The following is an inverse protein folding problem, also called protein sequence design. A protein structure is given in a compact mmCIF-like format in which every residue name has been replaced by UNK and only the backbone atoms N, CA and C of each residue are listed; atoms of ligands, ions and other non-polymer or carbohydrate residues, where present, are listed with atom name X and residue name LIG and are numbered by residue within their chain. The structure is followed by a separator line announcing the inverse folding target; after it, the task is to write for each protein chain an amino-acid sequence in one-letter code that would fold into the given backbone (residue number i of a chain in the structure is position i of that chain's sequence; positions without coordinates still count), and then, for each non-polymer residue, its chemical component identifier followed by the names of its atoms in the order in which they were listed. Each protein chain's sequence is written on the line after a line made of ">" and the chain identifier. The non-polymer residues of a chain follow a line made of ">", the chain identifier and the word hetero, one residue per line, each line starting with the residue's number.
data_IF_690712449022
#
_entry.id   IF_690712449022
#
_cell.length_a   1.000
_cell.length_b   1.000
_cell.length_c   1.000
_cell.angle_alpha   90.00
_cell.angle_beta   90.00
_cell.angle_gamma   90.00
#
_symmetry.space_group_name_H-M   'P 1'
#
loop_
_entity.id
_entity.type
_entity.pdbx_description
1 polymer ?
#
# COMPACT_ATOMS: atom_id res chain seq x y z
N UNK A 1 -7.36 19.20 3.28
CA UNK A 1 -6.98 18.00 1.49
C UNK A 1 -7.67 19.00 0.85
N UNK A 2 -7.08 18.76 -0.51
CA UNK A 2 -7.15 19.51 -1.45
C UNK A 2 -8.96 19.54 -2.16
N UNK A 3 -9.33 21.02 -2.17
CA UNK A 3 -10.80 20.79 -2.94
C UNK A 3 -10.70 20.20 -4.62
N UNK A 4 -9.73 20.35 -5.21
CA UNK A 4 -9.56 19.84 -6.39
C UNK A 4 -7.98 19.87 -6.99
N UNK A 5 -7.80 18.72 -7.85
CA UNK A 5 -6.33 18.89 -9.18
C UNK A 5 -7.06 18.70 -9.78
N UNK A 6 -6.14 19.62 -11.22
CA UNK A 6 -6.53 19.85 -12.59
C UNK A 6 -5.44 19.28 -13.53
N UNK A 7 -5.76 18.64 -14.52
CA UNK A 7 -4.55 19.16 -15.84
C UNK A 7 -5.10 19.75 -16.89
N UNK A 8 -4.20 21.24 -16.78
CA UNK A 8 -4.46 21.92 -17.70
C UNK A 8 -3.44 21.85 -18.70
N UNK A 9 -4.18 22.13 -19.95
CA UNK A 9 -2.83 22.77 -21.46
C UNK A 9 -3.68 24.19 -21.98
N UNK A 10 -2.81 24.90 -22.42
CA UNK A 10 -3.01 25.64 -23.36
C UNK A 10 -3.18 25.57 -24.87
N UNK A 11 -4.55 25.42 -25.43
CA UNK A 11 -5.06 25.30 -26.58
C UNK A 11 -5.05 26.82 -27.34
N UNK A 12 -4.44 27.15 -28.86
CA UNK A 12 -3.84 28.51 -29.59
C UNK A 12 -5.64 29.11 -29.86
N UNK A 13 -6.62 28.09 -29.62
CA UNK A 13 -7.77 28.80 -30.40
C UNK A 13 -9.22 29.11 -28.84
N UNK A 14 -8.58 28.41 -28.09
CA UNK A 14 -9.60 28.05 -27.02
C UNK A 14 -9.33 28.76 -25.47
N UNK A 15 -7.97 28.64 -25.75
CA UNK A 15 -7.51 29.36 -24.43
C UNK A 15 -6.75 27.98 -23.37
N UNK A 16 -7.07 28.45 -21.88
CA UNK A 16 -7.04 27.09 -21.28
C UNK A 16 -8.00 26.36 -21.15
N UNK A 17 -7.73 25.04 -21.26
CA UNK A 17 -8.43 23.64 -21.33
C UNK A 17 -7.84 22.53 -20.48
N UNK A 18 -9.14 22.53 -19.79
CA UNK A 18 -8.69 20.91 -18.71
C UNK A 18 -9.15 19.96 -19.59
N UNK A 19 -7.72 18.94 -19.55
CA UNK A 19 -8.05 18.35 -20.26
C UNK A 19 -8.64 17.06 -18.98
N UNK A 20 -8.21 17.10 -17.35
CA UNK A 20 -8.65 16.65 -16.89
C UNK A 20 -8.90 16.90 -15.19
N UNK A 21 -9.53 16.73 -14.38
CA UNK A 21 -10.17 17.11 -12.99
C UNK A 21 -10.09 16.45 -12.27
N UNK A 22 -10.26 16.37 -11.17
CA UNK A 22 -10.52 15.69 -9.93
C UNK A 22 -11.07 16.32 -8.74
N UNK A 23 -11.88 16.16 -8.08
CA UNK A 23 -13.06 15.78 -8.27
C UNK A 23 -13.62 16.54 -9.92
N UNK A 24 -14.35 15.48 -10.71
CA UNK A 24 -15.17 16.15 -12.41
C UNK A 24 -15.71 17.42 -11.91
N UNK A 25 -16.32 17.90 -10.97
CA UNK A 25 -16.65 19.55 -10.58
C UNK A 25 -15.57 19.89 -9.50
N UNK A 26 -14.59 20.92 -10.71
CA UNK A 26 -13.67 21.59 -10.02
C UNK A 26 -13.83 23.01 -9.31
N UNK A 27 -12.83 23.68 -8.51
CA UNK A 27 -13.47 24.97 -7.66
C UNK A 27 -13.38 26.19 -8.84
N UNK A 28 -12.15 26.41 -9.92
CA UNK A 28 -11.50 26.81 -10.53
C UNK A 28 -12.59 27.19 -11.69
N UNK A 29 -12.79 28.67 -11.96
CA UNK A 29 -13.34 29.26 -13.63
C UNK A 29 -11.98 29.29 -14.09
N UNK A 30 -12.58 28.91 -15.44
CA UNK A 30 -11.50 29.70 -16.85
C UNK A 30 -11.03 30.85 -16.95
N UNK A 31 -11.62 31.51 -16.34
CA UNK A 31 -11.10 33.16 -16.11
C UNK A 31 -9.76 33.09 -14.92
N UNK A 32 -10.12 32.52 -13.80
CA UNK A 32 -9.18 31.82 -12.57
C UNK A 32 -8.10 31.14 -13.73
N UNK A 33 -8.17 29.77 -14.04
CA UNK A 33 -7.35 29.61 -14.50
C UNK A 33 -6.06 29.98 -16.03
N UNK A 34 -6.83 30.98 -16.88
CA UNK A 34 -5.90 32.05 -17.58
C UNK A 34 -5.27 32.81 -16.63
N UNK A 35 -5.91 33.29 -15.86
CA UNK A 35 -5.01 34.36 -15.00
C UNK A 35 -3.79 33.39 -14.17
N UNK A 36 -4.06 32.23 -13.47
CA UNK A 36 -2.86 31.35 -13.48
C UNK A 36 -1.70 31.12 -14.16
N UNK A 37 -2.26 30.84 -15.48
CA UNK A 37 -1.31 30.72 -16.71
C UNK A 37 -0.63 31.84 -16.99
N UNK A 38 -1.01 33.05 -17.27
CA UNK A 38 -0.34 34.30 -17.05
C UNK A 38 0.29 34.67 -15.85
N UNK A 39 0.53 33.92 -15.00
CA UNK A 39 1.47 33.94 -13.65
C UNK A 39 2.59 32.95 -14.03
N UNK A 40 2.45 32.48 -14.80
CA UNK A 40 3.80 30.94 -15.37
C UNK A 40 4.39 32.31 -16.62
N UNK A 41 3.52 32.75 -17.56
CA UNK A 41 3.93 33.80 -18.72
C UNK A 41 4.82 34.84 -18.55
N UNK A 42 4.50 35.37 -17.17
CA UNK A 42 5.08 36.33 -16.93
C UNK A 42 6.59 35.91 -15.95
N UNK A 43 6.99 34.94 -15.31
CA UNK A 43 7.84 34.62 -14.52
C UNK A 43 9.30 34.06 -15.53
N UNK A 44 10.38 34.54 -15.54
CA UNK A 44 11.18 35.44 -16.08
C UNK A 44 12.29 33.44 -15.98
N UNK A 45 11.73 32.74 -14.96
CA UNK A 45 12.31 31.25 -14.62
C UNK A 45 12.03 30.32 -15.55
N UNK A 46 13.20 29.71 -16.08
CA UNK A 46 13.03 28.74 -17.23
C UNK A 46 13.08 26.93 -17.03
N UNK A 47 13.35 27.06 -15.51
CA UNK A 47 13.02 25.29 -15.38
C UNK A 47 11.47 25.50 -14.82
N UNK A 48 11.53 24.00 -14.46
CA UNK A 48 10.05 23.29 -13.89
C UNK A 48 9.97 24.79 -12.72
N UNK A 49 8.47 25.00 -12.28
CA UNK A 49 8.11 25.90 -11.41
C UNK A 49 6.91 25.36 -10.77
N UNK A 50 7.15 25.57 -9.46
CA UNK A 50 6.23 25.97 -8.39
C UNK A 50 5.35 27.26 -8.21
N UNK A 51 4.53 27.56 -8.93
CA UNK A 51 3.75 29.00 -8.10
C UNK A 51 2.78 28.73 -6.54
N UNK A 52 2.61 29.54 -6.03
CA UNK A 52 1.34 29.24 -4.71
C UNK A 52 0.57 30.67 -5.29
N UNK A 53 -0.65 30.50 -5.65
CA UNK A 53 -1.37 32.30 -5.94
C UNK A 53 -2.63 31.49 -4.93
N UNK A 54 -2.71 32.78 -4.74
CA UNK A 54 -3.96 33.18 -3.84
C UNK A 54 -5.44 33.69 -4.60
N UNK A 55 -5.88 33.38 -4.51
CA UNK A 55 -7.21 33.79 -5.25
C UNK A 55 -8.70 33.55 -4.61
N UNK A 56 -9.59 34.61 -4.40
CA UNK A 56 -10.95 34.67 -3.51
C UNK A 56 -11.17 33.29 -2.64
N UNK A 57 -10.10 33.49 -1.69
CA UNK A 57 -9.87 32.53 -0.44
C UNK A 57 -9.48 31.31 -0.75
N UNK A 58 -9.01 31.12 -1.59
CA UNK A 58 -8.49 29.52 -2.09
C UNK A 58 -7.22 29.89 -2.56
N UNK A 59 -6.33 28.94 -2.10
CA UNK A 59 -4.72 28.89 -2.59
C UNK A 59 -4.29 27.75 -3.18
N UNK A 60 -4.11 28.03 -4.57
CA UNK A 60 -3.49 27.24 -5.28
C UNK A 60 -2.03 27.18 -5.90
N UNK A 61 -1.59 26.00 -5.44
CA UNK A 61 -0.33 25.50 -6.17
C UNK A 61 -0.25 24.76 -7.78
N UNK A 62 0.34 25.67 -8.37
CA UNK A 62 0.12 25.46 -9.83
C UNK A 62 1.82 25.13 -10.26
N UNK A 63 2.01 23.93 -10.91
CA UNK A 63 3.09 23.31 -11.21
C UNK A 63 2.97 23.42 -12.64
N UNK A 64 4.26 23.85 -13.34
CA UNK A 64 4.71 24.47 -14.87
C UNK A 64 6.08 23.68 -15.20
N UNK A 65 6.17 22.51 -16.26
CA UNK A 65 7.09 22.72 -16.98
C UNK A 65 7.73 23.46 -18.02
N UNK A 66 8.44 24.55 -17.29
CA UNK A 66 8.27 25.80 -18.65
C UNK A 66 9.42 25.29 -19.33
N UNK A 67 10.28 24.35 -18.81
CA UNK A 67 11.50 23.86 -19.75
C UNK A 67 10.90 22.99 -21.07
N UNK A 68 9.73 22.46 -21.11
CA UNK A 68 8.92 21.88 -22.26
C UNK A 68 7.79 22.88 -23.11
N UNK A 69 8.07 24.17 -22.70
CA UNK A 69 6.60 24.84 -23.21
C UNK A 69 7.26 25.13 -25.16
N UNK A 70 8.30 24.85 -25.28
CA UNK A 70 8.05 24.72 -26.87
C UNK A 70 7.89 23.60 -27.17
N UNK A 71 7.60 22.36 -26.80
CA UNK A 71 7.37 21.15 -27.14
C UNK A 71 5.70 20.68 -26.63
N UNK A 72 5.34 21.28 -25.42
CA UNK A 72 3.76 21.24 -24.71
C UNK A 72 3.06 22.32 -24.67
N UNK A 73 3.53 23.59 -24.73
CA UNK A 73 2.96 24.49 -24.87
C UNK A 73 2.67 24.81 -23.23
N UNK A 74 1.88 25.53 -23.07
CA UNK A 74 1.84 25.99 -21.20
C UNK A 74 0.84 24.65 -20.76
N UNK A 75 1.81 23.25 -20.15
CA UNK A 75 1.15 22.55 -19.50
C UNK A 75 1.33 22.68 -18.50
N UNK A 76 -0.17 22.71 -17.33
CA UNK A 76 -0.02 23.01 -15.60
C UNK A 76 -0.37 21.53 -14.90
N UNK A 77 0.06 21.47 -14.07
CA UNK A 77 -1.06 20.57 -12.21
C UNK A 77 -1.56 21.95 -11.52
N UNK A 78 -2.63 21.97 -11.49
CA UNK A 78 -3.25 22.83 -10.29
C UNK A 78 -3.46 22.05 -9.02
N UNK A 79 -3.17 22.15 -7.96
CA UNK A 79 -3.47 21.91 -6.81
C UNK A 79 -4.68 22.98 -5.87
N UNK A 80 -5.61 22.92 -5.70
CA UNK A 80 -6.44 23.62 -5.20
C UNK A 80 -6.44 23.80 -3.47
N UNK A 81 -6.74 24.73 -2.92
CA UNK A 81 -7.03 24.22 -1.06
C UNK A 81 -7.63 25.35 -0.95
N UNK A 82 -8.21 25.27 0.71
CA UNK A 82 -8.68 26.11 0.88
C UNK A 82 -7.50 27.44 2.19
N UNK A 83 -8.08 28.26 2.31
CA UNK A 83 -6.67 29.21 2.71
C UNK A 83 -6.39 28.99 4.29
N UNK A 84 -7.16 28.38 4.93
CA UNK A 84 -7.09 27.72 6.36
C UNK A 84 -6.06 26.34 6.13
N UNK A 85 -5.60 26.10 5.09
CA UNK A 85 -4.51 24.54 4.85
C UNK A 85 -3.50 25.15 4.96
N UNK A 86 -2.97 25.80 5.32
CA UNK A 86 -1.64 26.56 4.65
C UNK A 86 -0.58 25.60 5.57
N UNK A 87 -0.97 25.16 6.15
CA UNK A 87 0.49 23.90 7.35
C UNK A 87 0.50 22.72 6.41
N UNK A 88 -0.17 22.10 5.56
CA UNK A 88 -0.10 21.10 4.71
C UNK A 88 0.34 21.24 3.14
N UNK A 89 0.67 22.64 3.20
CA UNK A 89 1.28 23.08 1.70
C UNK A 89 2.78 22.28 1.43
N UNK A 90 3.68 22.50 2.17
CA UNK A 90 4.84 22.19 1.89
C UNK A 90 5.12 20.50 1.46
N UNK A 91 3.82 19.65 2.13
CA UNK A 91 4.06 18.08 1.50
C UNK A 91 3.58 18.24 0.19
N UNK A 92 2.74 19.03 -0.41
CA UNK A 92 1.87 18.71 -1.20
C UNK A 92 2.81 19.44 -2.46
N UNK A 93 3.72 20.38 -2.21
CA UNK A 93 4.40 20.93 -3.18
C UNK A 93 4.99 20.01 -3.63
N UNK A 94 5.94 19.27 -2.79
CA UNK A 94 7.10 18.03 -2.96
C UNK A 94 6.27 17.17 -3.49
N UNK A 95 5.18 16.78 -3.52
CA UNK A 95 4.58 15.72 -3.87
C UNK A 95 4.10 16.34 -5.22
N UNK A 96 3.65 17.56 -5.79
CA UNK A 96 3.63 18.09 -6.71
C UNK A 96 4.65 18.24 -7.86
N UNK A 97 5.58 18.45 -7.27
CA UNK A 97 7.21 18.88 -8.64
C UNK A 97 7.16 16.86 -8.70
N UNK A 98 7.64 16.16 -8.01
CA UNK A 98 7.47 15.04 -8.08
C UNK A 98 6.63 14.42 -8.98
N UNK A 99 5.56 14.38 -8.84
CA UNK A 99 4.40 13.89 -9.88
C UNK A 99 4.47 14.75 -11.39
N UNK A 100 4.43 16.12 -10.94
CA UNK A 100 4.96 16.63 -12.14
C UNK A 100 6.22 16.35 -13.81
N UNK A 101 6.99 16.22 -12.57
CA UNK A 101 7.96 16.10 -13.90
C UNK A 101 8.12 14.59 -14.31
N UNK A 102 7.62 13.69 -13.33
CA UNK A 102 6.90 12.60 -14.19
C UNK A 102 5.55 12.83 -15.16
N UNK A 103 4.71 13.38 -15.19
CA UNK A 103 3.58 13.74 -15.81
C UNK A 103 4.21 14.32 -17.37
N UNK A 104 4.74 15.39 -17.08
CA UNK A 104 5.29 15.73 -18.19
C UNK A 104 6.80 15.31 -19.10
N UNK A 105 7.15 14.08 -18.64
CA UNK A 105 7.78 13.16 -19.31
C UNK A 105 7.46 12.46 -19.73
N UNK A 106 6.17 12.01 -19.52
CA UNK A 106 5.44 10.95 -20.31
C UNK A 106 4.57 11.71 -21.60
N UNK A 107 4.22 10.80 -22.57
CA UNK A 107 3.43 11.13 -23.92
C UNK A 107 1.89 11.41 -23.71
N UNK A 108 1.67 12.16 -24.43
CA UNK A 108 0.38 13.17 -24.27
C UNK A 108 -1.03 12.09 -24.13
N UNK A 109 -0.71 11.06 -24.81
CA UNK A 109 -1.56 9.89 -24.37
C UNK A 109 -1.50 9.62 -23.20
N UNK A 110 -0.34 9.49 -22.09
CA UNK A 110 -0.71 8.79 -21.13
C UNK A 110 -0.54 9.23 -19.78
N UNK A 111 -0.43 10.82 -20.07
CA UNK A 111 -0.71 11.50 -19.05
C UNK A 111 -2.21 12.02 -18.44
N UNK A 112 -3.06 11.73 -18.87
CA UNK A 112 -4.60 11.81 -18.84
C UNK A 112 -4.55 10.23 -17.87
N UNK A 113 -3.96 9.16 -17.59
CA UNK A 113 -3.75 7.84 -16.94
C UNK A 113 -3.14 8.19 -16.21
N UNK A 114 -1.65 8.71 -16.34
CA UNK A 114 -0.90 8.81 -15.11
C UNK A 114 -1.50 10.09 -13.87
N UNK A 115 -2.09 10.90 -14.47
CA UNK A 115 -2.66 12.63 -13.97
C UNK A 115 -4.03 11.56 -13.03
N UNK A 116 -4.66 11.00 -13.49
CA UNK A 116 -5.79 9.83 -12.68
C UNK A 116 -5.65 8.92 -11.38
N UNK A 117 -4.39 8.48 -11.87
CA UNK A 117 -3.85 7.74 -10.87
C UNK A 117 -3.09 8.97 -9.71
N UNK A 118 -2.35 10.21 -9.98
CA UNK A 118 -1.47 11.27 -9.09
C UNK A 118 -2.64 11.11 -8.38
N UNK A 119 -4.13 12.08 -8.68
CA UNK A 119 -5.35 12.49 -8.35
C UNK A 119 -6.00 11.82 -7.32
N UNK A 120 -6.03 10.24 -7.41
CA UNK A 120 -6.28 9.27 -6.61
C UNK A 120 -5.31 9.39 -5.20
N UNK A 121 -4.21 9.65 -5.59
CA UNK A 121 -3.07 9.31 -4.39
C UNK A 121 -3.35 10.73 -3.49
N UNK A 122 -3.26 12.03 -4.26
CA UNK A 122 -3.61 13.43 -3.87
C UNK A 122 -4.66 13.80 -2.75
N UNK A 123 -5.86 12.61 -3.16
CA UNK A 123 -7.15 12.79 -2.23
C UNK A 123 -7.46 11.82 -1.89
N UNK A 124 -6.53 10.32 -1.80
CA UNK A 124 -6.71 9.14 -1.01
C UNK A 124 -6.77 9.59 0.47
N UNK A 125 -7.48 9.76 1.34
CA UNK A 125 -6.95 9.91 3.02
C UNK A 125 -6.19 8.43 2.87
N UNK A 126 -5.32 8.25 3.02
CA UNK A 126 -4.26 7.10 3.75
C UNK A 126 -5.05 6.40 5.15
N UNK A 127 -5.74 5.03 4.37
CA UNK A 127 -6.63 4.27 5.35
C UNK A 127 -6.21 3.77 6.67
N UNK A 128 -5.70 3.84 7.71
CA UNK A 128 -4.92 3.10 8.78
C UNK A 128 -5.60 1.73 8.72
N UNK A 129 -4.23 0.47 8.71
CA UNK A 129 -4.78 -0.44 8.59
C UNK A 129 -4.11 -1.19 9.65
N UNK A 130 -4.00 -2.26 10.37
CA UNK A 130 -3.15 -3.31 10.78
C UNK A 130 -3.41 -4.60 10.51
N UNK A 131 -2.13 -5.17 10.19
CA UNK A 131 -1.68 -6.18 10.02
C UNK A 131 -0.83 -7.14 11.19
N UNK A 132 -1.35 -8.55 11.38
CA UNK A 132 -0.84 -9.11 12.53
C UNK A 132 0.01 -10.14 11.63
N UNK A 133 1.16 -10.59 12.03
CA UNK A 133 1.70 -11.59 11.72
C UNK A 133 2.04 -12.81 13.24
N UNK A 134 1.37 -14.10 12.45
CA UNK A 134 1.11 -15.00 14.01
C UNK A 134 2.14 -16.39 13.39
N UNK A 135 2.49 -17.10 14.08
CA UNK A 135 3.12 -18.01 13.97
C UNK A 135 4.34 -18.51 14.83
N UNK A 136 4.98 -19.87 14.68
CA UNK A 136 5.82 -20.46 15.40
C UNK A 136 7.04 -19.90 15.42
N UNK A 137 8.41 -19.92 16.41
CA UNK A 137 9.25 -19.32 15.85
C UNK A 137 10.07 -19.89 14.70
N UNK A 138 11.08 -19.12 13.74
CA UNK A 138 11.60 -19.47 12.78
C UNK A 138 10.82 -20.01 11.60
N UNK A 139 9.49 -19.90 11.33
CA UNK A 139 8.99 -20.35 10.20
C UNK A 139 8.92 -19.37 9.04
N UNK A 140 9.42 -18.30 9.36
CA UNK A 140 9.77 -16.91 8.06
C UNK A 140 8.70 -15.83 7.83
N UNK A 141 8.14 -15.42 9.18
CA UNK A 141 7.70 -14.17 9.44
C UNK A 141 8.45 -12.74 8.92
N UNK A 142 9.12 -12.67 9.75
CA UNK A 142 10.27 -11.53 9.82
C UNK A 142 10.67 -11.78 8.16
N UNK A 143 10.68 -12.51 7.38
CA UNK A 143 11.64 -12.76 5.94
C UNK A 143 10.68 -12.28 5.10
N UNK A 144 9.34 -12.79 5.27
CA UNK A 144 8.46 -12.55 4.91
C UNK A 144 7.92 -10.75 4.53
N UNK A 145 8.05 -10.69 5.94
CA UNK A 145 7.81 -8.76 5.78
C UNK A 145 9.03 -8.36 5.38
N UNK A 146 10.55 -8.82 5.25
CA UNK A 146 11.89 -7.77 4.98
C UNK A 146 11.65 -8.11 3.22
N UNK A 147 10.92 -8.86 2.92
CA UNK A 147 11.61 -9.63 1.79
C UNK A 147 10.21 -8.43 1.01
N UNK A 148 9.01 -8.35 1.31
CA UNK A 148 7.78 -7.64 1.01
C UNK A 148 8.07 -6.34 1.07
N UNK A 149 7.52 -5.67 2.64
CA UNK A 149 7.46 -4.34 2.78
C UNK A 149 8.92 -3.58 2.77
N UNK A 150 10.59 -4.26 2.66
CA UNK A 150 11.09 -3.81 2.78
C UNK A 150 12.30 -4.29 1.76
N UNK A 151 12.33 -4.58 0.54
CA UNK A 151 12.53 -4.71 -0.77
C UNK A 151 14.03 -5.47 -0.07
N UNK A 152 13.84 -6.69 0.84
CA UNK A 152 15.06 -6.89 1.20
C UNK A 152 15.58 -8.33 0.42
N UNK A 153 16.72 -8.65 0.04
CA UNK A 153 17.39 -9.20 -1.01
C UNK A 153 16.93 -10.80 -0.59
N UNK A 154 16.62 -11.94 -1.39
CA UNK A 154 15.90 -13.10 -0.57
C UNK A 154 17.41 -13.97 -0.23
N UNK A 155 18.41 -13.34 -1.31
CA UNK A 155 19.77 -14.28 -1.04
C UNK A 155 20.20 -14.05 0.04
N UNK A 156 20.30 -12.89 0.62
CA UNK A 156 20.70 -12.14 1.76
C UNK A 156 19.82 -12.99 3.28
N UNK A 157 18.98 -12.63 2.77
CA UNK A 157 17.75 -13.80 4.27
C UNK A 157 18.08 -14.92 4.35
N UNK A 158 17.93 -15.73 3.06
CA UNK A 158 18.67 -16.77 2.99
C UNK A 158 19.61 -17.81 3.68
N UNK A 159 20.85 -16.40 3.79
CA UNK A 159 22.63 -16.35 3.72
C UNK A 159 23.25 -15.56 5.26
N UNK A 160 22.26 -15.21 5.57
CA UNK A 160 22.03 -14.69 7.15
C UNK A 160 21.06 -14.83 8.22
N UNK A 161 21.46 -15.34 8.97
CA UNK A 161 19.97 -15.74 10.35
C UNK A 161 19.86 -14.69 10.54
N UNK A 162 18.56 -14.09 10.54
CA UNK A 162 18.01 -12.65 11.04
C UNK A 162 17.82 -13.13 12.69
N UNK A 163 18.16 -11.82 13.70
CA UNK A 163 17.90 -12.09 15.11
C UNK A 163 16.83 -12.42 15.31
N UNK A 164 16.43 -13.31 16.37
CA UNK A 164 14.87 -13.67 17.11
C UNK A 164 14.43 -12.49 17.02
N UNK A 165 12.75 -12.11 16.70
CA UNK A 165 11.87 -11.65 17.41
C UNK A 165 11.49 -11.36 18.42
N UNK A 166 11.84 -10.76 19.88
CA UNK A 166 11.23 -10.71 20.97
C UNK A 166 10.20 -9.68 21.39
N UNK A 167 9.11 -10.36 22.20
CA UNK A 167 7.86 -9.35 22.27
C UNK A 167 6.75 -9.29 21.09
N UNK A 168 6.12 -8.40 21.17
CA UNK A 168 5.29 -7.74 20.02
C UNK A 168 6.65 -6.77 19.34
N UNK A 169 6.38 -6.52 17.94
CA UNK A 169 7.36 -5.71 17.49
C UNK A 169 6.69 -5.06 16.94
N UNK A 170 5.99 -3.90 16.36
CA UNK A 170 5.47 -2.79 15.84
C UNK A 170 6.48 -2.26 14.80
N UNK A 171 5.93 -2.42 13.75
CA UNK A 171 6.20 -1.58 11.77
C UNK A 171 5.71 -0.55 11.71
N UNK A 172 5.81 0.82 11.12
CA UNK A 172 5.16 1.04 10.18
C UNK A 172 5.35 1.58 8.90
N UNK A 173 4.36 1.14 7.80
CA UNK A 173 4.80 0.73 6.20
C UNK A 173 3.96 1.69 5.15
N UNK A 174 3.95 2.11 4.38
CA UNK A 174 2.89 3.00 3.53
C UNK A 174 2.83 2.44 2.32
N UNK A 175 1.67 1.91 1.94
CA UNK A 175 1.39 0.84 1.01
C UNK A 175 0.20 1.52 -0.08
N UNK A 176 0.57 1.73 -1.37
CA UNK A 176 -0.59 2.08 -1.77
C UNK A 176 -1.35 3.44 -1.00
N UNK A 177 -2.64 3.07 -0.73
CA UNK A 177 -3.84 4.01 -0.09
C UNK A 177 -3.93 3.88 1.45
N UNK A 178 -2.74 2.79 1.65
CA UNK A 178 -2.84 2.16 2.98
C UNK A 178 -1.32 2.92 3.96
N UNK A 179 -1.76 3.15 5.00
CA UNK A 179 -0.66 2.78 6.15
C UNK A 179 -0.91 1.75 7.15
N UNK A 180 -0.02 1.26 6.98
CA UNK A 180 -0.19 -0.20 7.59
C UNK A 180 0.87 -0.22 8.69
N UNK A 181 0.14 -0.88 10.10
CA UNK A 181 0.93 -0.77 11.21
C UNK A 181 0.84 -3.00 11.32
N UNK A 182 2.18 -3.23 11.02
CA UNK A 182 2.38 -4.51 11.54
C UNK A 182 3.11 -5.08 12.87
N UNK A 183 2.11 -5.72 13.31
CA UNK A 183 2.81 -6.21 14.50
C UNK A 183 3.00 -7.84 14.23
N UNK A 184 4.81 -7.67 14.22
CA UNK A 184 5.48 -9.20 14.55
C UNK A 184 5.45 -9.68 15.63
N UNK A 185 4.94 -10.71 15.90
CA UNK A 185 4.50 -11.83 17.15
C UNK A 185 6.12 -12.37 17.27
N UNK A 186 6.62 -12.27 18.60
CA UNK A 186 7.33 -13.42 18.53
C UNK A 186 6.85 -14.74 18.83
N UNK A 187 7.78 -15.74 18.26
CA UNK A 187 6.83 -17.20 17.86
C UNK A 187 7.44 -17.76 19.11
N UNK A 188 8.19 -17.72 20.14
CA UNK A 188 8.31 -18.37 21.38
C UNK A 188 7.05 -17.67 22.80
N UNK A 189 6.61 -16.73 22.28
CA UNK A 189 5.20 -16.24 23.11
C UNK A 189 4.18 -16.56 22.62
N UNK A 190 3.99 -16.84 21.78
CA UNK A 190 2.73 -17.29 20.84
C UNK A 190 1.76 -17.94 21.46
N UNK A 191 2.03 -18.78 22.32
CA UNK A 191 0.97 -19.54 23.20
C UNK A 191 0.53 -19.06 24.51
N UNK A 192 1.28 -17.96 24.74
CA UNK A 192 0.83 -16.81 25.63
C UNK A 192 -0.19 -15.86 25.52
N UNK A 193 0.36 -15.60 24.20
CA UNK A 193 -0.68 -14.22 23.38
C UNK A 193 -1.50 -14.83 22.90
N UNK A 194 -1.91 -16.36 22.88
CA UNK A 194 -2.83 -16.94 22.64
C UNK A 194 -3.84 -17.61 23.59
N UNK A 195 -3.71 -17.12 24.55
CA UNK A 195 -4.26 -17.64 25.86
C UNK A 195 -5.61 -16.71 26.38
N UNK A 196 -6.76 -17.00 26.37
CA UNK A 196 -7.62 -16.30 26.64
C UNK A 196 -7.53 -15.41 27.91
N UNK A 197 -7.21 -15.63 28.76
CA UNK A 197 -6.85 -15.38 30.09
C UNK A 197 -5.83 -14.32 29.80
N UNK A 198 -5.33 -13.93 28.66
CA UNK A 198 -3.98 -12.89 28.49
C UNK A 198 -4.37 -11.48 29.42
N UNK A 199 -3.52 -11.11 30.68
CA UNK A 199 -3.56 -9.83 31.34
C UNK A 199 -2.92 -9.28 30.95
N UNK A 200 -2.71 -8.69 29.48
CA UNK A 200 -1.34 -7.63 29.31
C UNK A 200 -2.38 -6.30 28.68
N UNK A 201 -1.20 -5.31 28.54
CA UNK A 201 -1.91 -3.90 28.81
C UNK A 201 -2.19 -3.43 27.00
N UNK A 202 -1.04 -4.45 26.16
CA UNK A 202 -1.64 -4.67 24.36
C UNK A 202 -1.75 -6.25 24.53
N UNK A 203 -3.06 -5.79 23.81
CA UNK A 203 -3.80 -7.06 23.32
C UNK A 203 -3.29 -7.32 21.53
N UNK A 204 -2.63 -7.74 20.59
CA UNK A 204 -2.03 -7.89 19.80
C UNK A 204 -3.25 -8.33 18.80
N UNK A 205 -4.57 -8.71 18.95
CA UNK A 205 -5.75 -8.99 18.24
C UNK A 205 -6.44 -7.55 17.75
N UNK A 206 -6.50 -6.91 19.10
CA UNK A 206 -7.64 -5.58 19.22
C UNK A 206 -6.94 -4.74 18.30
N UNK A 207 -8.15 -4.42 17.19
CA UNK A 207 -8.04 -3.64 16.27
C UNK A 207 -7.34 -3.79 14.82
N UNK A 208 -6.98 -5.21 14.78
CA UNK A 208 -6.65 -5.94 13.77
C UNK A 208 -7.65 -5.83 12.36
N UNK A 209 -6.72 -5.83 11.04
CA UNK A 209 -8.02 -5.74 10.09
C UNK A 209 -7.25 -7.01 9.19
N UNK A 210 -6.26 -7.13 9.27
CA UNK A 210 -5.73 -8.43 8.26
C UNK A 210 -4.64 -9.56 9.71
N UNK A 211 -4.92 -11.18 9.42
CA UNK A 211 -3.95 -11.59 10.03
C UNK A 211 -3.17 -12.38 9.03
N UNK A 212 -1.81 -12.42 9.09
CA UNK A 212 -1.23 -13.64 8.48
C UNK A 212 -0.93 -14.86 9.38
N UNK A 213 -1.59 -16.28 9.49
CA UNK A 213 -0.52 -16.88 10.06
C UNK A 213 0.46 -17.95 9.34
N UNK A 214 1.57 -18.31 9.61
CA UNK A 214 2.29 -18.57 9.42
C UNK A 214 2.97 -19.81 9.98
N UNK A 215 3.33 -21.26 9.32
CA UNK A 215 3.54 -22.34 8.90
C UNK A 215 4.57 -22.79 8.05
N UNK A 216 5.86 -23.69 8.51
CA UNK A 216 6.20 -24.75 7.21
C UNK A 216 6.29 -25.67 7.44
N UNK A 217 6.68 -26.47 6.34
CA UNK A 217 6.49 -28.20 6.17
C UNK A 217 7.36 -28.86 7.23
N UNK A 218 8.05 -28.50 8.14
CA UNK A 218 8.74 -29.03 8.83
C UNK A 218 7.91 -29.32 9.92
N UNK A 219 7.24 -27.96 10.53
CA UNK A 219 6.64 -27.99 11.76
C UNK A 219 5.17 -28.32 11.56
N UNK A 220 4.57 -28.58 10.40
CA UNK A 220 3.60 -29.28 9.56
C UNK A 220 3.83 -30.70 9.98
N UNK A 221 4.77 -31.58 9.68
CA UNK A 221 5.05 -32.78 10.01
C UNK A 221 5.49 -33.45 11.01
N UNK A 222 5.73 -32.22 12.25
CA UNK A 222 6.35 -32.68 13.51
C UNK A 222 4.91 -32.57 14.16
N UNK A 223 4.18 -31.23 14.26
CA UNK A 223 3.00 -30.90 14.83
C UNK A 223 2.20 -30.09 14.41
N UNK A 224 1.18 -30.84 13.32
CA UNK A 224 0.42 -30.44 12.30
C UNK A 224 -1.24 -30.71 13.31
N UNK A 225 -1.11 -30.63 14.67
CA UNK A 225 -2.31 -30.69 15.90
C UNK A 225 -2.37 -29.14 15.98
N UNK A 226 -1.14 -28.63 16.77
CA UNK A 226 -0.80 -27.57 17.70
C UNK A 226 -0.99 -26.35 16.62
N UNK A 227 -0.90 -26.92 15.30
CA UNK A 227 -1.42 -26.07 13.97
C UNK A 227 -2.66 -25.41 14.03
N UNK A 228 -3.44 -26.83 14.10
CA UNK A 228 -5.02 -26.70 14.48
C UNK A 228 -5.69 -25.93 15.61
N UNK A 229 -4.47 -26.36 16.89
CA UNK A 229 -5.50 -25.48 17.82
C UNK A 229 -5.42 -23.95 17.37
N UNK A 230 -3.94 -23.44 17.23
CA UNK A 230 -3.75 -22.29 17.28
C UNK A 230 -4.34 -21.66 16.09
N UNK A 231 -4.81 -22.19 15.10
CA UNK A 231 -6.22 -21.48 14.38
C UNK A 231 -7.15 -21.39 15.10
N UNK A 232 -7.76 -22.26 15.45
CA UNK A 232 -8.82 -22.04 16.62
C UNK A 232 -8.81 -21.41 17.23
N UNK A 233 -7.70 -21.09 18.44
CA UNK A 233 -7.67 -20.15 19.24
C UNK A 233 -8.06 -18.56 18.43
N UNK A 234 -6.81 -18.61 17.54
CA UNK A 234 -7.05 -17.24 16.86
C UNK A 234 -8.22 -17.15 16.06
N UNK A 235 -9.39 -17.58 15.51
CA UNK A 235 -11.01 -17.27 15.22
C UNK A 235 -11.48 -17.38 16.44
N UNK A 236 -11.16 -17.56 17.27
CA UNK A 236 -11.87 -17.29 19.41
C UNK A 236 -11.90 -16.15 19.46
N UNK A 237 -10.34 -15.67 19.46
CA UNK A 237 -10.03 -14.40 19.38
C UNK A 237 -10.31 -13.47 18.97
N UNK A 238 -10.30 -13.61 17.40
CA UNK A 238 -10.80 -12.55 16.37
C UNK A 238 -12.15 -12.07 16.25
N UNK A 239 -13.21 -13.35 16.74
CA UNK A 239 -14.57 -12.70 17.35
C UNK A 239 -14.80 -11.92 18.37
N UNK A 240 -14.40 -12.08 19.12
CA UNK A 240 -14.63 -11.28 20.53
C UNK A 240 -13.14 -9.96 20.25
N UNK A 241 -12.41 -9.71 19.63
CA UNK A 241 -11.48 -8.70 19.37
C UNK A 241 -11.63 -7.94 18.08
N UNK A 242 -11.81 -8.64 17.05
CA UNK A 242 -11.75 -8.03 16.10
C UNK A 242 -12.39 -8.85 14.76
N UNK A 243 -13.67 -8.65 15.23
CA UNK A 243 -14.87 -9.58 14.53
C UNK A 243 -14.26 -9.32 12.95
N UNK A 244 -14.18 -7.97 12.31
CA UNK A 244 -13.61 -7.72 10.94
C UNK A 244 -12.39 -8.35 10.57
N UNK A 245 -11.66 -9.17 10.92
CA UNK A 245 -10.63 -9.26 10.41
C UNK A 245 -10.38 -10.65 9.53
N UNK A 246 -9.75 -10.10 8.66
CA UNK A 246 -9.73 -11.53 8.04
C UNK A 246 -8.18 -12.53 7.68
N UNK A 247 -8.48 -13.69 8.10
CA UNK A 247 -7.28 -14.74 8.36
C UNK A 247 -6.92 -15.22 6.88
N UNK A 248 -5.42 -15.32 7.07
CA UNK A 248 -4.42 -15.74 5.51
C UNK A 248 -3.45 -16.88 6.14
N UNK A 249 -3.97 -18.15 5.47
CA UNK A 249 -2.70 -19.34 6.21
C UNK A 249 -1.52 -19.56 4.97
N UNK A 250 -0.45 -19.37 5.74
CA UNK A 250 0.75 -19.55 4.63
C UNK A 250 1.32 -20.74 5.54
N UNK A 251 1.43 -21.39 4.37
CA UNK A 251 2.50 -22.39 4.39
C UNK A 251 3.70 -22.57 3.48
N UNK A 252 4.67 -21.37 4.40
CA UNK A 252 5.70 -21.19 3.89
C UNK A 252 6.76 -22.00 3.79
N UNK A 253 8.24 -21.67 3.01
CA UNK A 253 9.55 -22.90 2.50
C UNK A 253 8.63 -23.87 1.94
N UNK A 254 7.95 -23.70 1.00
CA UNK A 254 7.86 -24.84 0.24
C UNK A 254 8.61 -25.21 -0.56
N UNK A 255 9.54 -24.58 -0.63
CA UNK A 255 11.06 -24.92 -1.69
C UNK A 255 11.93 -26.27 -0.71
N UNK A 256 11.44 -26.23 0.54
CA UNK A 256 11.75 -27.79 0.99
C UNK A 256 11.04 -28.90 1.19
N UNK A 257 9.94 -28.98 0.51
CA UNK A 257 9.25 -29.86 -0.52
C UNK A 257 9.87 -30.48 -1.31
N UNK A 258 10.05 -31.52 -1.45
CA UNK A 258 10.12 -32.26 -2.96
C UNK A 258 9.38 -31.90 -4.09
N UNK A 259 9.31 -31.79 -5.34
CA UNK A 259 8.90 -31.20 -6.07
C UNK A 259 7.70 -32.08 -6.94
N UNK A 260 8.24 -33.68 -6.34
CA UNK A 260 7.33 -35.22 -6.63
C UNK A 260 6.27 -34.91 -5.53
N UNK A 261 6.70 -34.88 -4.44
CA UNK A 261 5.76 -34.18 -3.41
C UNK A 261 4.99 -33.78 -2.78
N UNK A 262 4.92 -31.92 -4.13
CA UNK A 262 4.55 -31.02 -3.02
C UNK A 262 3.54 -30.94 -3.21
N UNK A 263 2.26 -31.84 -4.36
CA UNK A 263 1.00 -32.11 -4.73
C UNK A 263 0.20 -32.68 -3.72
N UNK A 264 0.85 -33.92 -3.04
CA UNK A 264 0.10 -34.64 -2.42
C UNK A 264 0.61 -33.74 -0.83
N UNK A 265 1.20 -33.25 -0.80
CA UNK A 265 1.65 -32.57 0.63
C UNK A 265 0.78 -31.38 0.81
N UNK A 266 0.39 -31.10 -0.36
CA UNK A 266 -0.52 -29.38 -0.33
C UNK A 266 -1.92 -30.32 -0.22
N UNK A 267 -2.54 -31.38 -0.90
CA UNK A 267 -3.75 -31.85 -0.89
C UNK A 267 -4.21 -32.36 0.64
N UNK A 268 -2.52 -33.34 1.58
CA UNK A 268 -2.79 -33.65 2.89
C UNK A 268 -3.05 -32.12 3.44
N UNK A 269 -2.29 -30.85 3.69
CA UNK A 269 -2.62 -29.51 4.30
C UNK A 269 -4.10 -29.65 4.16
N UNK A 270 -4.46 -29.15 3.08
CA UNK A 270 -5.58 -28.58 3.08
C UNK A 270 -6.87 -29.66 3.63
N UNK A 271 -6.49 -30.84 3.29
CA UNK A 271 -7.83 -31.60 3.43
C UNK A 271 -7.51 -31.52 5.59
N UNK A 272 -6.83 -31.65 5.80
CA UNK A 272 -6.56 -31.20 7.66
C UNK A 272 -7.05 -29.88 7.72
N UNK A 273 -6.70 -29.01 7.12
CA UNK A 273 -7.23 -27.75 7.09
C UNK A 273 -8.78 -27.34 6.95
N UNK A 274 -9.58 -28.25 6.35
CA UNK A 274 -11.05 -27.86 5.72
C UNK A 274 -11.79 -27.94 6.58
N UNK A 275 -11.60 -27.60 7.63
CA UNK A 275 -12.68 -26.94 8.99
C UNK A 275 -12.00 -25.07 8.36
N UNK A 276 -11.11 -24.88 8.30
CA UNK A 276 -10.43 -23.55 8.12
C UNK A 276 -10.68 -23.09 6.65
N UNK A 277 -11.10 -23.69 5.63
CA UNK A 277 -11.55 -23.33 4.08
C UNK A 277 -12.42 -22.29 4.05
N UNK A 278 -12.48 -21.57 4.77
CA UNK A 278 -13.09 -19.70 4.50
C UNK A 278 -12.28 -19.21 4.73
N UNK A 279 -11.07 -19.24 5.14
CA UNK A 279 -9.48 -18.54 5.35
C UNK A 279 -8.73 -18.97 4.13
N UNK A 280 -8.45 -18.43 3.20
CA UNK A 280 -7.21 -18.56 2.11
C UNK A 280 -5.98 -19.75 2.59
N UNK A 281 -5.57 -20.18 2.14
CA UNK A 281 -4.53 -21.04 2.43
C UNK A 281 -3.58 -21.14 1.21
N UNK A 282 -2.12 -20.51 1.34
CA UNK A 282 -1.21 -20.13 0.20
C UNK A 282 0.23 -20.88 0.81
N UNK A 283 0.43 -21.64 -0.23
CA UNK A 283 1.62 -22.35 -0.45
C UNK A 283 2.48 -21.20 -0.83
N UNK A 284 3.84 -20.65 0.12
CA UNK A 284 4.92 -19.62 -0.47
C UNK A 284 6.33 -20.03 0.02
N UNK A 285 7.59 -19.42 -0.70
CA UNK A 285 8.38 -19.22 -0.03
C UNK A 285 9.26 -17.92 -0.44
N UNK A 286 10.07 -17.41 0.23
CA UNK A 286 11.09 -16.37 -0.54
C UNK A 286 12.07 -16.96 -1.27
N UNK A 287 12.40 -18.31 -1.76
CA UNK A 287 13.51 -18.21 -2.75
C UNK A 287 12.95 -17.96 -3.78
N UNK A 288 13.71 -17.57 -5.58
CA UNK A 288 13.58 -17.19 -6.46
C UNK A 288 12.33 -17.76 -7.00
N UNK A 289 12.41 -19.63 -6.59
CA UNK A 289 11.44 -20.04 -7.95
C UNK A 289 9.81 -19.57 -7.28
N UNK A 290 9.75 -19.24 -6.00
CA UNK A 290 8.07 -18.78 -5.20
C UNK A 290 8.09 -17.65 -5.19
N UNK A 291 9.34 -16.35 -5.11
CA UNK A 291 9.03 -15.63 -5.27
C UNK A 291 7.94 -14.60 -5.41
N UNK A 292 7.45 -14.89 -6.81
CA UNK A 292 6.29 -14.28 -8.10
C UNK A 292 5.11 -14.56 -7.02
N UNK A 293 4.90 -15.77 -6.27
CA UNK A 293 3.64 -16.34 -5.60
C UNK A 293 3.57 -15.84 -4.38
N UNK A 294 4.91 -15.71 -3.75
CA UNK A 294 4.94 -14.64 -2.22
C UNK A 294 4.33 -13.13 -2.40
N UNK A 295 5.11 -12.61 -3.61
CA UNK A 295 4.43 -10.79 -4.27
C UNK A 295 2.30 -11.10 -4.73
N UNK A 296 2.39 -12.07 -5.20
CA UNK A 296 0.78 -12.19 -5.78
C UNK A 296 0.53 -12.27 -4.75
N UNK A 297 0.69 -13.14 -3.44
CA UNK A 297 -0.07 -13.68 -2.46
C UNK A 297 -0.33 -12.43 -1.57
N UNK A 298 0.50 -12.03 -1.19
CA UNK A 298 0.61 -10.58 -0.02
C UNK A 298 -0.13 -9.47 -0.76
N UNK A 299 -0.05 -9.37 -2.43
CA UNK A 299 -1.10 -8.20 -3.11
C UNK A 299 -2.72 -9.07 -2.80
N UNK A 300 -2.62 -9.74 -2.96
CA UNK A 300 -4.56 -10.60 -2.15
C UNK A 300 -4.32 -10.48 -1.11
N UNK A 301 -3.63 -10.18 -0.02
CA UNK A 301 -3.95 -9.92 1.65
C UNK A 301 -4.01 -8.39 1.40
N UNK A 302 -3.15 -7.51 0.90
CA UNK A 302 -3.25 -5.96 0.86
C UNK A 302 -5.10 -5.63 0.50
N UNK A 303 -5.33 -6.30 -0.85
CA UNK A 303 -6.14 -5.71 -1.56
C UNK A 303 -7.37 -6.10 -0.93
N UNK A 304 -7.63 -6.77 -0.12
CA UNK A 304 -8.96 -6.98 0.62
C UNK A 304 -9.00 -5.94 1.52
N UNK A 305 -8.48 -5.08 2.00
CA UNK A 305 -8.45 -3.79 3.03
C UNK A 305 -7.97 -2.17 1.98
N UNK A 306 -7.28 -2.36 0.66
CA UNK A 306 -7.25 -1.49 0.05
C UNK A 306 -8.30 -1.00 -0.81
N UNK A 307 -8.78 0.58 -1.20
CA UNK A 307 -9.74 0.94 -2.13
C UNK A 307 -9.22 0.72 -3.45
N UNK A 308 -7.59 0.95 -3.38
CA UNK A 308 -6.92 1.64 -4.46
C UNK A 308 -7.28 0.05 -5.64
N UNK A 309 -6.77 -1.19 -4.99
CA UNK A 309 -6.79 -2.70 -5.72
C UNK A 309 -8.49 -2.55 -6.45
N UNK A 310 -9.29 -2.88 -5.70
CA UNK A 310 -10.45 -2.74 -6.65
C UNK A 310 -10.68 -1.74 -7.67
N UNK A 311 -10.07 -0.31 -7.63
CA UNK A 311 -10.56 0.16 -8.99
C UNK A 311 -9.46 0.09 -10.31
N UNK A 312 -8.05 -0.12 -10.06
CA UNK A 312 -7.81 -0.93 -11.21
C UNK A 312 -7.76 -2.26 -11.77
N UNK A 313 -9.36 -2.87 -11.04
CA UNK A 313 -9.25 -4.11 -12.10
C UNK A 313 -10.69 -3.53 -12.98
N UNK A 314 -11.09 -2.50 -12.61
CA UNK A 314 -12.01 -1.48 -13.64
C UNK A 314 -11.67 -1.00 -14.76
N UNK A 315 -10.38 -0.78 -15.18
CA UNK A 315 -9.45 0.13 -15.89
C UNK A 315 -8.84 -1.10 -17.33
#
# INVERSE_FOLDING_TARGET
>A
MPLGILLTEWDSTLGAVVKAAYPAQHPLSNNEINKILMSHSISKIKEPEILEIHLQGKIILSYCAKDKIATLGYSMILLVFKEEENSTLPAYKENLNFHGMILFNQRAQDRVNYFKQMSFEVFSKKTSRKLLFIGASAVGKTSIKKTFFESASSDDLLDRPLEPTYGLVHYSYAWLDLDLGIADLAGQEMNHFLDENLKTDIDPFEGTDLIIYVFDPSYWETDAMTITEHLTKIQQKIITKAPSAKIFIFCNKMDLVQPESRKSFQQTVIGALESFSSNPIIFTSITKAFLPGLFRAMQMVMGQVSERTGEMEEI
#
